data_IF_206794567315
#
_entry.id   IF_206794567315
#
_cell.length_a   1.000
_cell.length_b   1.000
_cell.length_c   1.000
_cell.angle_alpha   90.00
_cell.angle_beta   90.00
_cell.angle_gamma   90.00
#
_symmetry.space_group_name_H-M   'P 1'
#
loop_
_entity.id
_entity.type
_entity.pdbx_description
1 polymer ?
#
# COMPACT_ATOMS: atom_id res chain seq x y z
N UNK A 1 12.54 -46.17 22.69
CA UNK A 1 13.81 -45.85 21.74
C UNK A 1 14.40 -44.33 21.63
N UNK A 2 14.99 -44.02 22.55
CA UNK A 2 15.31 -42.50 22.55
C UNK A 2 16.72 -42.45 21.65
N UNK A 3 15.90 -42.45 20.31
CA UNK A 3 16.79 -41.39 19.11
C UNK A 3 17.41 -40.41 19.38
N UNK A 4 18.44 -39.82 19.32
CA UNK A 4 19.23 -38.64 19.66
C UNK A 4 19.09 -38.10 18.12
N UNK A 5 18.17 -37.65 18.01
CA UNK A 5 18.09 -36.41 16.86
C UNK A 5 18.78 -34.89 17.13
N UNK A 6 20.00 -35.09 15.97
CA UNK A 6 21.00 -33.98 15.86
C UNK A 6 20.36 -32.47 16.24
N UNK A 7 20.85 -31.85 16.32
CA UNK A 7 20.16 -30.43 16.51
C UNK A 7 19.94 -29.66 15.24
N UNK A 8 21.16 -29.98 14.26
CA UNK A 8 20.82 -29.84 12.82
C UNK A 8 19.70 -30.53 11.91
N UNK A 9 20.01 -31.87 12.49
CA UNK A 9 18.32 -32.45 12.02
C UNK A 9 16.99 -32.12 12.15
N UNK A 10 16.65 -31.41 13.61
CA UNK A 10 15.84 -30.82 14.57
C UNK A 10 15.26 -29.87 13.70
N UNK A 11 16.46 -28.62 13.11
CA UNK A 11 16.12 -27.19 12.77
C UNK A 11 15.63 -27.46 11.20
N UNK A 12 15.96 -28.50 10.29
CA UNK A 12 15.42 -28.94 9.07
C UNK A 12 14.56 -29.21 9.17
N UNK A 13 14.02 -30.27 9.51
CA UNK A 13 12.34 -30.35 9.88
C UNK A 13 11.55 -29.64 10.30
N UNK A 14 12.19 -28.85 11.18
CA UNK A 14 10.89 -27.83 11.65
C UNK A 14 10.83 -27.11 10.21
N UNK A 15 11.55 -26.57 9.93
CA UNK A 15 11.94 -25.72 8.35
C UNK A 15 10.95 -26.15 7.83
N UNK A 16 11.07 -27.13 7.11
CA UNK A 16 10.71 -27.76 6.15
C UNK A 16 8.96 -28.49 6.27
N UNK A 17 8.75 -28.37 7.73
CA UNK A 17 7.51 -29.22 7.52
C UNK A 17 6.23 -28.25 8.45
N UNK A 18 6.51 -26.89 9.05
CA UNK A 18 6.09 -26.23 9.77
C UNK A 18 6.03 -24.54 9.56
N UNK A 19 7.60 -24.29 8.70
CA UNK A 19 7.66 -22.74 8.52
C UNK A 19 7.13 -22.44 7.25
N UNK A 20 6.70 -21.28 7.15
CA UNK A 20 6.64 -20.37 6.16
C UNK A 20 7.45 -20.68 4.89
N UNK A 21 7.39 -20.92 3.27
CA UNK A 21 9.02 -21.50 2.69
C UNK A 21 9.51 -20.14 2.82
N UNK A 22 9.16 -18.66 2.55
CA UNK A 22 9.94 -17.51 2.21
C UNK A 22 10.69 -17.22 3.94
N UNK A 23 10.09 -17.97 5.11
CA UNK A 23 10.94 -17.84 6.11
C UNK A 23 12.23 -18.85 6.41
N UNK A 24 12.17 -20.04 5.58
CA UNK A 24 12.99 -20.93 5.90
C UNK A 24 14.13 -21.43 6.24
N UNK A 25 14.76 -20.20 4.70
CA UNK A 25 16.18 -19.99 4.86
C UNK A 25 16.74 -19.17 5.87
N UNK A 26 16.00 -17.98 6.09
CA UNK A 26 16.45 -16.91 7.57
C UNK A 26 16.55 -17.75 8.75
N UNK A 27 15.08 -18.97 9.00
CA UNK A 27 15.38 -19.40 10.47
C UNK A 27 16.88 -20.71 10.49
N UNK A 28 16.64 -21.26 9.03
CA UNK A 28 18.22 -22.22 9.30
C UNK A 28 18.90 -21.09 9.59
N UNK A 29 19.47 -20.01 9.23
CA UNK A 29 20.88 -19.42 8.86
C UNK A 29 20.95 -18.88 10.06
N UNK A 30 20.39 -18.24 11.06
CA UNK A 30 19.64 -18.11 12.01
C UNK A 30 20.66 -18.68 13.41
N UNK A 31 20.14 -19.77 12.97
CA UNK A 31 20.05 -20.90 14.30
C UNK A 31 20.90 -22.21 13.92
N UNK A 32 21.88 -22.24 13.12
CA UNK A 32 22.98 -23.16 12.35
C UNK A 32 24.24 -23.00 13.64
N UNK A 33 24.94 -23.73 13.67
CA UNK A 33 25.52 -24.47 15.15
C UNK A 33 26.61 -23.07 14.96
N UNK A 34 27.14 -23.28 14.13
CA UNK A 34 28.21 -21.95 13.61
C UNK A 34 27.79 -20.55 13.75
N UNK A 35 26.90 -20.27 13.24
CA UNK A 35 25.81 -18.73 13.74
C UNK A 35 25.95 -18.19 15.06
N UNK A 36 25.36 -19.77 16.23
CA UNK A 36 25.57 -19.39 17.54
C UNK A 36 26.62 -19.88 18.14
N UNK A 37 27.46 -20.05 17.44
CA UNK A 37 29.00 -20.35 18.14
C UNK A 37 29.60 -18.82 18.15
N UNK A 38 29.59 -18.52 16.41
CA UNK A 38 29.75 -16.95 15.94
C UNK A 38 29.15 -15.86 17.01
N UNK A 39 27.66 -15.88 17.63
CA UNK A 39 27.12 -15.04 18.22
C UNK A 39 27.78 -15.01 19.33
N UNK A 40 28.07 -16.06 20.22
CA UNK A 40 28.64 -15.91 21.35
C UNK A 40 30.02 -15.56 21.45
N UNK A 41 30.96 -16.12 20.73
CA UNK A 41 32.16 -15.56 20.60
C UNK A 41 32.38 -13.84 20.15
N UNK A 42 30.95 -13.75 19.64
CA UNK A 42 31.18 -11.96 19.37
C UNK A 42 30.20 -11.02 20.78
N UNK A 43 30.10 -12.10 21.59
CA UNK A 43 29.29 -11.40 23.15
C UNK A 43 27.95 -11.49 22.72
N UNK A 44 27.22 -11.56 21.73
CA UNK A 44 25.88 -11.55 21.70
C UNK A 44 25.14 -12.90 22.47
N UNK A 45 24.25 -12.60 23.53
CA UNK A 45 24.00 -13.34 24.57
C UNK A 45 22.15 -14.00 24.04
N UNK A 46 22.04 -13.25 23.13
CA UNK A 46 20.50 -13.64 22.35
C UNK A 46 20.19 -13.55 20.90
N UNK A 47 19.70 -14.69 20.21
CA UNK A 47 19.40 -14.58 19.07
C UNK A 47 17.77 -14.52 18.50
N UNK A 48 17.29 -14.04 17.89
CA UNK A 48 15.52 -13.84 17.14
C UNK A 48 15.60 -14.18 15.84
N UNK A 49 13.96 -14.48 15.86
CA UNK A 49 13.78 -14.50 13.80
C UNK A 49 12.11 -14.73 14.32
N UNK A 50 11.61 -14.13 13.65
CA UNK A 50 10.40 -14.05 13.63
C UNK A 50 9.95 -14.45 11.87
N UNK A 51 8.92 -15.49 11.68
CA UNK A 51 8.49 -16.20 10.72
C UNK A 51 7.46 -16.81 11.05
N UNK A 52 6.43 -17.16 9.90
CA UNK A 52 5.30 -17.85 9.90
C UNK A 52 5.34 -19.45 10.17
N UNK A 53 4.28 -19.75 11.15
CA UNK A 53 4.47 -21.34 11.19
C UNK A 53 3.16 -21.75 10.99
N UNK A 54 2.45 -23.30 10.79
CA UNK A 54 1.39 -23.90 10.48
C UNK A 54 1.72 -25.11 11.50
N UNK A 55 -0.02 -25.56 12.12
CA UNK A 55 0.04 -26.56 12.64
C UNK A 55 -0.41 -27.85 12.02
N UNK A 56 0.21 -27.65 10.73
CA UNK A 56 -0.32 -28.49 9.26
C UNK A 56 -1.62 -28.39 8.90
N UNK A 57 -2.62 -27.25 9.24
CA UNK A 57 -3.77 -26.62 8.62
C UNK A 57 -3.24 -25.31 7.68
N UNK A 58 -4.50 -24.81 7.32
CA UNK A 58 -4.32 -23.44 6.13
C UNK A 58 -3.87 -22.49 6.90
N UNK A 59 -3.81 -22.49 8.69
CA UNK A 59 -3.86 -21.25 8.89
C UNK A 59 -2.61 -21.24 9.40
N UNK A 60 -1.93 -19.59 8.99
CA UNK A 60 -0.23 -19.51 9.39
C UNK A 60 -0.42 -18.40 10.41
N UNK A 61 0.55 -18.53 11.57
CA UNK A 61 0.54 -17.80 12.96
C UNK A 61 1.91 -17.14 12.63
N UNK A 62 2.07 -15.69 13.17
CA UNK A 62 3.77 -15.25 13.38
C UNK A 62 3.96 -15.65 14.47
N UNK A 63 5.34 -16.47 14.50
CA UNK A 63 6.01 -16.76 15.83
C UNK A 63 7.40 -16.31 15.82
N UNK A 64 7.92 -16.09 17.26
CA UNK A 64 8.83 -15.21 17.35
C UNK A 64 9.94 -16.27 18.27
N UNK A 65 11.20 -16.80 17.43
CA UNK A 65 12.12 -17.91 18.23
C UNK A 65 12.66 -16.83 19.21
N UNK A 66 13.17 -16.80 20.54
CA UNK A 66 13.82 -16.12 21.40
C UNK A 66 15.16 -17.25 21.50
N UNK A 67 16.25 -16.78 21.07
CA UNK A 67 17.64 -18.07 22.08
C UNK A 67 18.47 -17.74 22.79
N UNK A 68 18.55 -17.87 24.08
CA UNK A 68 19.59 -17.40 25.11
C UNK A 68 20.78 -18.45 24.75
N UNK A 69 22.09 -17.69 24.92
CA UNK A 69 23.26 -18.45 24.67
C UNK A 69 23.99 -18.07 25.97
N UNK A 70 24.55 -19.15 26.50
CA UNK A 70 25.37 -19.07 27.83
C UNK A 70 27.06 -20.21 27.76
N UNK A 71 27.31 -19.93 28.59
CA UNK A 71 28.33 -20.88 28.51
C UNK A 71 28.05 -21.78 30.48
N UNK A 72 28.16 -23.24 30.06
CA UNK A 72 27.58 -23.76 31.51
C UNK A 72 28.87 -24.29 31.81
N UNK A 73 29.18 -23.99 32.82
CA UNK A 73 30.76 -24.42 33.64
C UNK A 73 30.83 -25.82 33.41
N UNK A 74 29.92 -26.59 33.73
CA UNK A 74 30.04 -27.83 34.63
C UNK A 74 30.20 -28.60 33.31
N UNK A 75 30.18 -28.43 32.53
CA UNK A 75 30.22 -29.71 31.22
C UNK A 75 31.28 -28.47 30.30
N UNK A 76 31.68 -27.46 30.28
CA UNK A 76 32.73 -26.75 29.84
C UNK A 76 32.26 -26.26 28.69
N UNK A 77 31.08 -26.06 28.23
CA UNK A 77 30.00 -25.83 26.60
C UNK A 77 29.19 -24.63 26.70
N UNK A 78 29.25 -24.45 25.48
CA UNK A 78 28.30 -23.50 24.80
C UNK A 78 26.55 -23.84 24.93
N UNK A 79 25.70 -24.07 25.40
CA UNK A 79 24.25 -23.89 25.75
C UNK A 79 23.65 -22.77 24.92
N UNK A 80 22.20 -23.27 24.40
CA UNK A 80 21.33 -22.47 23.89
C UNK A 80 19.69 -23.07 24.66
N UNK A 81 18.83 -21.94 25.04
CA UNK A 81 17.48 -22.53 25.34
C UNK A 81 17.11 -21.74 24.29
N UNK A 82 15.91 -22.25 23.37
CA UNK A 82 15.29 -21.64 22.76
C UNK A 82 13.63 -21.90 23.32
N UNK A 83 13.09 -20.44 23.50
CA UNK A 83 11.45 -20.17 23.39
C UNK A 83 10.65 -19.85 22.66
N UNK A 84 9.47 -20.33 21.93
CA UNK A 84 8.35 -19.61 20.98
C UNK A 84 7.26 -18.63 21.52
N UNK A 85 7.53 -17.71 20.97
CA UNK A 85 6.44 -16.67 21.36
C UNK A 85 5.21 -16.52 20.18
N UNK A 86 3.95 -16.75 20.63
CA UNK A 86 2.94 -16.20 19.28
C UNK A 86 3.32 -15.05 19.58
N UNK A 87 3.43 -13.83 18.43
CA UNK A 87 3.51 -12.58 17.76
C UNK A 87 2.07 -12.11 17.10
N UNK A 88 1.43 -13.02 16.41
CA UNK A 88 0.22 -12.68 15.39
C UNK A 88 -0.35 -11.53 16.15
N UNK A 89 -0.74 -11.33 16.96
CA UNK A 89 -1.60 -9.69 17.30
C UNK A 89 -0.92 -8.88 17.97
N UNK A 90 0.57 -9.24 17.74
CA UNK A 90 1.54 -7.77 17.59
C UNK A 90 1.50 -7.70 16.41
N UNK A 91 1.98 -8.26 15.41
CA UNK A 91 2.04 -8.23 13.69
C UNK A 91 0.86 -7.26 13.36
N UNK A 92 -0.08 -8.14 13.84
CA UNK A 92 -1.80 -7.73 13.34
C UNK A 92 -1.64 -5.96 13.66
N UNK A 93 -1.97 -5.79 14.92
CA UNK A 93 -1.73 -4.54 15.26
C UNK A 93 -0.74 -3.57 14.67
N UNK A 94 0.67 -3.76 14.44
CA UNK A 94 1.39 -3.21 14.02
C UNK A 94 0.90 -2.66 12.23
N UNK A 95 0.30 -3.75 11.34
CA UNK A 95 -0.31 -3.62 10.38
C UNK A 95 -1.34 -2.65 10.42
N UNK A 96 -2.23 -3.12 11.35
CA UNK A 96 -2.85 -2.03 12.33
C UNK A 96 -2.78 -0.72 11.88
N UNK A 97 -1.65 -0.35 12.96
CA UNK A 97 -1.33 1.11 13.00
C UNK A 97 -0.85 1.38 11.87
N UNK A 98 -0.18 0.62 10.99
CA UNK A 98 0.41 1.12 9.78
C UNK A 98 -0.67 1.49 8.25
N UNK A 99 -1.79 0.90 8.96
CA UNK A 99 -2.95 0.74 7.48
C UNK A 99 -3.55 1.85 7.98
N UNK A 100 -3.85 2.60 9.01
CA UNK A 100 -4.82 3.66 10.08
C UNK A 100 -3.76 4.94 9.62
N UNK A 101 -2.20 4.68 9.64
CA UNK A 101 -1.54 5.95 9.51
C UNK A 101 -1.44 6.17 7.79
N UNK A 102 -1.59 5.03 6.82
CA UNK A 102 -1.58 5.45 5.32
C UNK A 102 -2.89 5.73 4.96
N UNK A 103 -4.48 5.09 5.63
CA UNK A 103 -5.44 5.40 4.75
C UNK A 103 -5.81 6.36 5.13
N UNK A 104 -6.96 6.42 4.42
CA UNK A 104 -8.44 7.72 4.87
C UNK A 104 -9.17 6.77 5.45
N UNK A 105 -9.81 7.25 6.32
CA UNK A 105 -10.56 6.32 7.55
C UNK A 105 -11.97 6.38 7.25
N UNK A 106 -12.62 7.48 6.32
CA UNK A 106 -13.26 7.45 5.49
C UNK A 106 -13.96 5.99 4.37
N UNK A 107 -13.12 6.33 3.73
CA UNK A 107 -12.81 5.65 2.35
C UNK A 107 -11.83 4.05 2.24
N UNK A 108 -10.98 4.14 2.85
CA UNK A 108 -10.41 3.49 3.07
C UNK A 108 -8.73 2.83 1.60
N UNK A 109 -8.71 4.14 1.26
CA UNK A 109 -7.66 4.47 -0.07
C UNK A 109 -6.65 5.08 0.90
N UNK A 110 -5.49 4.94 -0.14
CA UNK A 110 -4.15 6.38 0.65
C UNK A 110 -4.87 7.29 1.26
N UNK A 111 -4.24 7.72 2.23
CA UNK A 111 -4.54 9.74 2.69
C UNK A 111 -3.56 10.26 2.31
N UNK A 112 -3.44 11.85 1.83
CA UNK A 112 -2.81 12.69 1.20
C UNK A 112 -1.11 12.49 1.17
N UNK A 113 -1.06 11.91 2.81
CA UNK A 113 0.53 11.95 3.12
C UNK A 113 1.18 10.70 2.35
N UNK A 114 0.54 9.64 2.20
CA UNK A 114 0.69 8.30 1.94
C UNK A 114 0.78 8.39 0.28
N UNK A 115 -0.66 8.75 -0.19
CA UNK A 115 -0.58 9.34 -1.41
C UNK A 115 0.56 9.81 -2.06
N UNK A 116 1.13 10.93 -1.98
CA UNK A 116 2.15 11.82 -1.99
C UNK A 116 3.41 11.11 -1.89
N UNK A 117 4.08 10.37 -1.11
CA UNK A 117 4.82 9.80 -0.59
C UNK A 117 5.05 8.46 -1.31
N UNK A 118 4.06 7.48 -1.71
CA UNK A 118 3.92 6.70 -3.03
C UNK A 118 4.53 7.14 -4.33
N UNK A 119 3.71 8.27 -4.67
CA UNK A 119 3.98 8.56 -6.12
C UNK A 119 5.51 9.40 -6.18
N UNK A 120 5.92 9.72 -5.24
CA UNK A 120 7.30 10.15 -5.26
C UNK A 120 8.24 9.25 -5.24
N UNK A 121 8.30 8.26 -4.90
CA UNK A 121 9.23 7.02 -4.48
C UNK A 121 9.13 6.03 -5.70
N UNK A 122 7.73 6.57 -6.34
CA UNK A 122 8.17 5.48 -7.89
C UNK A 122 9.05 6.36 -8.92
N UNK A 123 8.25 8.33 -8.76
CA UNK A 123 9.46 8.88 -10.00
C UNK A 123 11.01 8.96 -9.39
N UNK A 124 11.30 8.96 -7.80
CA UNK A 124 12.73 8.22 -7.74
C UNK A 124 12.94 6.85 -8.81
N UNK A 125 12.64 6.25 -8.67
CA UNK A 125 12.82 4.85 -9.31
C UNK A 125 12.28 4.65 -10.95
N UNK A 126 11.93 5.72 -11.57
CA UNK A 126 11.23 5.82 -13.13
C UNK A 126 12.39 6.08 -13.78
N UNK A 127 12.23 5.17 -14.66
CA UNK A 127 13.01 5.20 -15.99
C UNK A 127 12.76 6.07 -17.05
N UNK A 128 13.93 6.91 -17.81
CA UNK A 128 14.05 7.90 -18.59
C UNK A 128 12.87 8.17 -19.41
N UNK A 129 12.61 6.56 -20.14
CA UNK A 129 11.46 6.62 -20.97
C UNK A 129 10.04 6.42 -20.70
N UNK A 130 9.83 6.51 -19.78
CA UNK A 130 9.11 6.11 -18.62
C UNK A 130 7.41 7.54 -19.01
N UNK A 131 6.06 6.91 -19.00
CA UNK A 131 5.60 8.19 -19.04
C UNK A 131 4.13 7.55 -18.27
N UNK A 132 3.95 8.48 -17.35
CA UNK A 132 2.87 8.57 -16.40
C UNK A 132 2.24 9.29 -16.45
N UNK A 133 0.58 9.83 -15.64
CA UNK A 133 -0.01 10.61 -15.22
C UNK A 133 -0.82 10.89 -13.97
N UNK A 134 -0.38 11.87 -13.46
CA UNK A 134 -1.41 12.53 -12.13
C UNK A 134 -2.51 13.12 -12.95
N UNK A 135 -3.76 12.24 -11.78
CA UNK A 135 -4.72 13.55 -12.23
C UNK A 135 -5.22 13.20 -10.95
N UNK A 136 -5.84 14.72 -10.94
CA UNK A 136 -6.89 15.20 -9.84
C UNK A 136 -8.31 15.22 -10.07
N UNK A 137 -9.02 14.71 -9.14
CA UNK A 137 -10.44 14.56 -9.09
C UNK A 137 -11.65 15.21 -8.32
N UNK A 138 -12.05 16.08 -8.29
CA UNK A 138 -13.45 16.20 -7.56
C UNK A 138 -14.67 15.95 -7.61
N UNK A 139 -15.39 16.28 -6.55
CA UNK A 139 -16.75 15.59 -6.57
C UNK A 139 -17.47 16.87 -7.24
N UNK A 140 -18.45 16.83 -8.06
CA UNK A 140 -18.93 17.99 -8.56
C UNK A 140 -20.39 18.33 -7.69
N UNK A 141 -19.94 20.05 -7.09
CA UNK A 141 -21.50 20.22 -5.96
C UNK A 141 -21.40 19.40 -4.74
N UNK A 142 -20.25 18.81 -4.54
CA UNK A 142 -20.51 18.14 -2.97
C UNK A 142 -21.10 18.67 -2.11
N UNK A 143 -20.72 20.09 -1.84
CA UNK A 143 -21.32 20.48 -0.42
C UNK A 143 -22.56 20.65 -0.69
N UNK A 144 -23.73 21.08 -2.23
CA UNK A 144 -25.06 20.86 -2.13
C UNK A 144 -25.39 19.37 -2.29
N UNK A 145 -25.14 18.52 -2.25
CA UNK A 145 -25.04 17.27 -1.89
C UNK A 145 -24.97 17.05 -0.31
N UNK A 146 -24.32 17.35 0.65
CA UNK A 146 -24.22 17.24 2.15
C UNK A 146 -25.53 18.35 2.78
N UNK A 147 -25.47 19.45 1.87
CA UNK A 147 -26.96 20.78 2.85
C UNK A 147 -27.75 20.13 2.41
N UNK A 148 -28.27 19.53 0.97
CA UNK A 148 -29.74 19.36 1.17
C UNK A 148 -30.27 17.65 1.34
N UNK A 149 -29.05 16.70 1.46
CA UNK A 149 -29.12 15.16 1.87
C UNK A 149 -28.73 14.43 3.37
N UNK A 150 -27.94 16.19 3.87
CA UNK A 150 -26.51 15.51 4.90
C UNK A 150 -25.73 14.77 4.75
N UNK A 151 -24.61 15.10 5.73
CA UNK A 151 -23.50 14.27 6.00
C UNK A 151 -23.36 12.89 5.46
N UNK A 152 -23.96 11.83 5.95
CA UNK A 152 -23.98 10.74 5.84
C UNK A 152 -24.09 10.45 4.40
N UNK A 153 -25.07 11.03 4.00
CA UNK A 153 -25.40 10.64 2.51
C UNK A 153 -23.96 11.25 1.28
N UNK A 154 -23.38 11.92 1.56
CA UNK A 154 -22.17 12.60 1.50
C UNK A 154 -21.14 11.69 1.48
N UNK A 155 -20.88 11.22 2.76
CA UNK A 155 -20.00 10.09 3.03
C UNK A 155 -20.10 8.43 2.26
N UNK A 156 -21.39 8.60 2.13
CA UNK A 156 -21.67 7.62 1.30
C UNK A 156 -21.38 7.56 -0.07
N UNK A 157 -21.63 8.82 -0.94
CA UNK A 157 -20.93 9.32 -1.97
C UNK A 157 -19.44 8.90 -2.30
N UNK A 158 -18.60 9.46 -1.21
CA UNK A 158 -17.02 9.67 -1.21
C UNK A 158 -16.79 8.15 -1.19
N UNK A 159 -17.61 7.31 -0.24
CA UNK A 159 -16.81 6.10 -0.34
C UNK A 159 -17.02 5.12 -1.47
N UNK A 160 -18.38 5.44 -2.21
CA UNK A 160 -18.47 5.08 -3.40
C UNK A 160 -17.51 5.17 -4.60
N UNK A 161 -17.34 6.87 -4.50
CA UNK A 161 -16.05 7.32 -5.46
C UNK A 161 -14.72 6.20 -5.31
N UNK A 162 -14.29 6.35 -4.27
CA UNK A 162 -13.31 5.55 -3.64
C UNK A 162 -13.06 3.87 -4.07
N UNK A 163 -14.64 3.18 -3.81
CA UNK A 163 -14.58 2.14 -4.11
C UNK A 163 -14.55 1.91 -6.00
N UNK A 164 -15.42 2.91 -6.70
CA UNK A 164 -15.12 2.85 -8.41
C UNK A 164 -13.79 3.57 -8.54
N UNK A 165 -13.06 4.34 -8.13
CA UNK A 165 -11.62 4.18 -7.80
C UNK A 165 -10.55 2.90 -7.91
N UNK A 166 -10.91 2.22 -7.19
CA UNK A 166 -10.15 1.42 -6.75
C UNK A 166 -10.14 -0.02 -7.68
N UNK A 167 -11.40 -0.27 -7.83
CA UNK A 167 -12.27 -1.35 -9.64
C UNK A 167 -11.35 -0.73 -10.90
N UNK A 168 -11.64 0.09 -11.05
CA UNK A 168 -11.19 1.03 -12.39
C UNK A 168 -9.40 1.05 -13.09
N UNK A 169 -8.83 1.67 -11.92
CA UNK A 169 -7.50 1.52 -11.74
C UNK A 169 -6.59 0.10 -11.15
N UNK A 170 -5.48 -0.52 -11.91
CA UNK A 170 -4.66 -1.35 -11.54
C UNK A 170 -4.50 -1.58 -10.07
N UNK A 171 -3.66 -2.63 -9.44
CA UNK A 171 -3.23 -2.35 -8.15
C UNK A 171 -2.01 -1.74 -8.29
N UNK A 172 -1.15 -1.53 -9.22
CA UNK A 172 0.23 -0.70 -9.18
C UNK A 172 -0.03 0.59 -9.57
N UNK A 173 -1.53 1.06 -9.64
CA UNK A 173 -1.25 2.38 -9.73
C UNK A 173 -2.04 3.29 -8.30
N UNK A 174 -1.48 4.27 -8.42
CA UNK A 174 -2.06 5.15 -6.52
C UNK A 174 -3.03 5.50 -6.18
N UNK A 175 -3.92 4.72 -5.33
CA UNK A 175 -4.99 6.23 -5.78
C UNK A 175 -5.32 6.48 -4.24
N UNK A 176 -5.51 8.02 -3.60
CA UNK A 176 -5.71 8.56 -2.96
C UNK A 176 -6.91 9.62 -2.59
N UNK A 177 -7.73 9.24 -1.26
CA UNK A 177 -8.07 10.93 -1.02
C UNK A 177 -7.20 12.08 -0.41
N UNK A 178 -7.13 12.77 -0.72
CA UNK A 178 -6.36 14.26 -0.60
C UNK A 178 -7.13 15.32 0.79
N UNK A 179 -8.27 15.65 0.58
CA UNK A 179 -9.25 15.84 1.41
C UNK A 179 -10.33 16.28 0.92
N UNK A 180 -11.44 16.31 1.82
CA UNK A 180 -13.10 17.11 1.50
C UNK A 180 -13.66 15.70 0.23
N UNK A 181 -13.53 16.44 -0.70
CA UNK A 181 -14.30 15.60 -2.03
C UNK A 181 -13.17 15.63 -2.89
N UNK A 182 -12.15 15.65 -3.17
CA UNK A 182 -10.97 15.63 -3.55
C UNK A 182 -10.25 14.08 -3.78
N UNK A 183 -9.65 13.86 -4.56
CA UNK A 183 -9.15 12.25 -4.99
C UNK A 183 -7.94 12.51 -6.13
N UNK A 184 -6.89 12.18 -6.23
CA UNK A 184 -5.78 11.92 -6.75
C UNK A 184 -5.63 10.43 -7.18
N UNK A 185 -4.97 10.31 -8.66
CA UNK A 185 -4.53 9.31 -9.31
C UNK A 185 -3.82 9.03 -9.58
N UNK A 186 -2.49 8.06 -9.52
CA UNK A 186 -1.20 8.35 -9.98
C UNK A 186 -1.07 7.04 -11.54
N UNK A 187 -1.41 6.96 -12.29
CA UNK A 187 -1.25 5.89 -13.32
C UNK A 187 0.17 5.64 -13.93
N UNK A 188 0.96 4.50 -13.84
CA UNK A 188 2.35 3.90 -13.82
C UNK A 188 2.02 3.95 -15.38
N UNK A 189 3.11 3.79 -16.06
CA UNK A 189 3.39 3.29 -17.52
C UNK A 189 2.33 3.21 -18.55
N UNK A 190 2.02 4.80 -18.76
CA UNK A 190 1.29 4.70 -19.78
C UNK A 190 1.92 4.62 -21.35
N UNK A 191 0.64 4.65 -22.11
CA UNK A 191 1.31 4.44 -23.39
C UNK A 191 1.43 5.78 -23.94
N UNK A 192 0.66 6.73 -23.38
CA UNK A 192 1.32 8.10 -23.75
C UNK A 192 -0.15 8.96 -23.90
N UNK A 193 -0.62 10.00 -24.91
CA UNK A 193 -1.68 11.15 -24.22
C UNK A 193 -2.99 10.25 -25.01
N UNK A 194 -2.70 9.24 -25.72
CA UNK A 194 -3.78 9.50 -26.74
C UNK A 194 -4.57 8.19 -26.16
N UNK A 195 -3.76 7.53 -25.22
CA UNK A 195 -4.39 6.52 -24.40
C UNK A 195 -4.80 7.07 -23.00
N UNK A 196 -4.31 7.84 -22.54
CA UNK A 196 -4.88 9.19 -21.49
C UNK A 196 -6.32 9.19 -21.64
N UNK A 197 -6.38 9.83 -22.85
CA UNK A 197 -7.69 10.59 -23.26
C UNK A 197 -8.89 10.02 -23.37
N UNK A 198 -8.23 8.73 -23.60
CA UNK A 198 -9.65 7.55 -23.95
C UNK A 198 -9.92 6.87 -22.05
N UNK A 199 -9.05 6.73 -22.11
CA UNK A 199 -8.73 6.08 -20.37
C UNK A 199 -9.66 7.41 -19.58
N UNK A 200 -10.01 8.79 -19.84
CA UNK A 200 -10.02 9.97 -19.06
C UNK A 200 -11.68 9.57 -19.28
N UNK A 201 -11.93 9.81 -20.52
CA UNK A 201 -13.65 9.46 -21.29
C UNK A 201 -14.26 8.45 -20.53
N UNK A 202 -13.53 7.13 -20.10
CA UNK A 202 -14.07 6.10 -19.76
C UNK A 202 -14.69 6.19 -18.52
N UNK A 203 -13.42 7.03 -17.68
CA UNK A 203 -13.34 7.44 -16.30
C UNK A 203 -14.74 8.64 -15.92
N UNK A 204 -15.23 9.59 -16.68
CA UNK A 204 -15.40 10.45 -16.45
C UNK A 204 -17.07 9.66 -16.93
N UNK A 205 -17.26 8.86 -17.66
CA UNK A 205 -18.70 8.16 -17.52
C UNK A 205 -18.90 7.50 -17.15
N UNK A 206 -17.70 6.44 -16.14
CA UNK A 206 -17.93 5.65 -15.35
C UNK A 206 -18.14 5.85 -13.74
N UNK A 207 -17.76 8.08 -13.69
CA UNK A 207 -17.98 8.06 -12.63
C UNK A 207 -19.50 9.21 -12.25
N UNK A 208 -19.83 9.76 -13.66
CA UNK A 208 -20.92 9.89 -14.05
C UNK A 208 -22.40 8.63 -13.55
N UNK A 209 -22.75 8.41 -12.51
CA UNK A 209 -23.57 7.98 -12.42
C UNK A 209 -24.51 7.87 -11.15
N UNK A 210 -25.59 7.20 -11.09
CA UNK A 210 -26.39 7.41 -9.94
C UNK A 210 -25.87 6.25 -9.09
N UNK A 211 -25.33 7.36 -7.80
CA UNK A 211 -24.78 6.06 -6.45
C UNK A 211 -26.37 5.89 -6.01
N UNK A 212 -26.62 4.20 -5.48
CA UNK A 212 -27.40 4.23 -4.78
C UNK A 212 -26.76 4.15 -2.94
N UNK A 213 -27.49 5.06 -2.34
CA UNK A 213 -27.27 5.03 -0.89
C UNK A 213 -28.78 4.73 0.10
N UNK A 214 -28.88 3.28 0.40
CA UNK A 214 -29.79 3.17 1.52
C UNK A 214 -30.45 3.13 0.88
N UNK A 215 -30.66 2.64 -0.63
CA UNK A 215 -32.05 2.41 -1.62
C UNK A 215 -32.10 3.77 -2.23
N UNK A 216 -31.86 4.52 -1.97
CA UNK A 216 -32.00 5.87 -2.96
C UNK A 216 -31.19 6.42 -4.06
N UNK A 217 -31.58 6.54 -5.43
CA UNK A 217 -30.36 7.06 -6.12
C UNK A 217 -29.97 8.66 -6.29
N UNK A 218 -28.61 9.00 -6.16
CA UNK A 218 -28.29 10.37 -5.86
C UNK A 218 -27.31 10.48 -7.25
N UNK A 219 -27.90 11.24 -8.39
CA UNK A 219 -26.94 11.85 -8.96
C UNK A 219 -25.99 12.68 -8.72
N UNK A 220 -24.51 11.92 -9.35
CA UNK A 220 -23.02 12.44 -9.02
C UNK A 220 -22.28 12.50 -10.27
N UNK A 221 -21.58 13.71 -10.31
CA UNK A 221 -20.69 13.73 -11.37
C UNK A 221 -19.25 14.08 -10.75
N UNK A 222 -18.00 14.21 -11.50
CA UNK A 222 -16.64 14.32 -11.23
C UNK A 222 -15.88 14.89 -12.60
N UNK A 223 -15.40 16.44 -11.54
CA UNK A 223 -14.51 16.95 -12.81
C UNK A 223 -12.69 16.70 -12.54
N UNK A 224 -12.31 16.22 -13.52
CA UNK A 224 -10.60 15.52 -13.44
C UNK A 224 -9.67 16.62 -14.31
N UNK A 225 -8.67 17.00 -13.82
CA UNK A 225 -7.77 17.17 -14.56
C UNK A 225 -6.73 16.53 -14.51
N UNK A 226 -6.08 16.25 -15.20
CA UNK A 226 -4.77 15.09 -15.53
C UNK A 226 -3.35 16.20 -16.19
N UNK A 227 -2.12 15.77 -15.62
CA UNK A 227 -0.84 16.22 -16.26
C UNK A 227 0.18 15.01 -16.58
N UNK A 228 0.56 15.21 -17.28
CA UNK A 228 1.60 14.07 -17.72
C UNK A 228 3.21 14.44 -17.52
N UNK A 229 4.13 12.77 -17.21
CA UNK A 229 5.11 13.05 -16.95
C UNK A 229 5.45 12.56 -18.02
N UNK A 230 6.84 13.41 -18.58
CA UNK A 230 7.79 13.97 -18.09
C UNK A 230 7.01 15.67 -18.74
N UNK A 231 6.18 15.81 -19.62
CA UNK A 231 5.80 16.87 -20.30
C UNK A 231 5.26 17.82 -19.57
N UNK A 232 4.50 17.30 -18.54
CA UNK A 232 3.74 18.28 -17.43
C UNK A 232 4.16 18.48 -16.59
N UNK A 233 5.73 17.79 -16.30
CA UNK A 233 6.61 17.97 -14.86
C UNK A 233 7.26 16.82 -14.80
N UNK A 234 8.53 17.32 -14.02
CA UNK A 234 9.36 15.74 -13.44
C UNK A 234 9.56 15.49 -12.27
N UNK A 235 8.80 16.33 -11.43
CA UNK A 235 8.36 15.83 -9.85
C UNK A 235 6.78 16.01 -9.26
N UNK A 236 6.77 15.77 -8.17
CA UNK A 236 6.08 15.57 -8.04
C UNK A 236 4.69 16.95 -7.89
N UNK A 237 5.34 17.97 -7.12
CA UNK A 237 4.77 19.44 -7.02
C UNK A 237 4.47 20.23 -7.95
N UNK A 238 5.27 19.90 -9.46
CA UNK A 238 5.23 20.67 -10.78
C UNK A 238 3.76 19.83 -11.39
N UNK A 239 4.08 18.34 -11.52
CA UNK A 239 2.41 17.66 -11.57
C UNK A 239 1.34 18.03 -10.63
N UNK A 240 1.47 17.93 -9.62
CA UNK A 240 0.16 18.16 -8.97
C UNK A 240 -0.07 19.86 -8.83
N UNK A 241 0.78 20.87 -9.50
CA UNK A 241 0.03 21.95 -9.41
C UNK A 241 -0.50 22.11 -11.15
N UNK A 242 -0.16 21.26 -11.89
CA UNK A 242 -0.21 21.60 -13.57
C UNK A 242 -1.81 20.69 -13.24
N UNK A 243 -1.81 19.07 -12.66
CA UNK A 243 -3.33 18.79 -12.79
C UNK A 243 -4.40 19.48 -12.02
N UNK A 244 -3.90 20.21 -10.81
CA UNK A 244 -4.88 21.27 -10.53
C UNK A 244 -4.78 21.98 -11.39
N UNK A 245 -4.74 22.52 -12.08
CA UNK A 245 -5.00 24.18 -12.92
C UNK A 245 -5.84 23.63 -14.21
N UNK A 246 -5.35 21.89 -14.67
CA UNK A 246 -6.15 21.74 -15.61
C UNK A 246 -7.26 21.47 -15.09
N UNK A 247 -7.61 20.76 -13.66
CA UNK A 247 -8.52 20.27 -12.49
C UNK A 247 -9.95 21.95 -12.63
N UNK A 248 -9.43 22.89 -12.44
CA UNK A 248 -10.12 24.10 -12.71
C UNK A 248 -10.28 24.34 -13.90
N UNK A 249 -9.77 24.10 -15.11
CA UNK A 249 -10.35 24.35 -16.19
C UNK A 249 -11.67 23.33 -16.47
N UNK A 250 -11.70 22.14 -16.04
CA UNK A 250 -12.82 21.52 -15.89
C UNK A 250 -13.86 21.98 -15.13
N UNK A 251 -13.84 22.68 -14.18
CA UNK A 251 -14.97 22.99 -13.29
C UNK A 251 -15.34 24.38 -14.19
N UNK A 252 -14.58 24.80 -14.62
CA UNK A 252 -14.89 26.28 -15.26
C UNK A 252 -15.92 26.29 -16.75
N UNK A 253 -15.35 25.00 -17.37
CA UNK A 253 -16.27 24.69 -18.68
C UNK A 253 -16.85 23.81 -18.41
N UNK A 254 -17.84 23.65 -16.93
CA UNK A 254 -19.19 23.48 -16.99
C UNK A 254 -19.09 21.83 -16.19
N UNK A 255 -18.01 21.47 -16.00
CA UNK A 255 -17.72 20.35 -14.70
C UNK A 255 -18.27 18.88 -15.70
N UNK A 256 -18.32 17.91 -14.71
CA UNK A 256 -18.62 16.51 -15.20
C UNK A 256 -17.84 16.03 -16.91
N UNK A 257 -16.34 16.65 -17.08
CA UNK A 257 -15.32 16.53 -17.48
C UNK A 257 -13.73 15.96 -17.10
N UNK A 258 -13.13 16.17 -17.98
CA UNK A 258 -11.66 16.32 -18.01
C UNK A 258 -11.29 17.16 -18.69
N UNK A 259 -9.98 17.75 -18.15
CA UNK A 259 -9.27 18.69 -18.69
C UNK A 259 -7.58 17.75 -18.69
N UNK A 260 -6.69 17.77 -19.76
CA UNK A 260 -5.26 17.10 -19.61
C UNK A 260 -4.62 18.80 -19.98
N UNK A 261 -3.33 18.72 -19.00
CA UNK A 261 -2.73 20.17 -18.95
C UNK A 261 -1.69 19.90 -20.23
N UNK A 262 -1.85 20.90 -20.73
CA UNK A 262 -0.37 21.09 -22.04
C UNK A 262 0.01 22.26 -21.18
N UNK A 263 1.53 22.15 -21.02
CA UNK A 263 2.42 23.64 -20.89
C UNK A 263 2.35 24.65 -21.75
N UNK A 264 2.56 25.73 -21.84
CA UNK A 264 2.41 26.69 -22.93
C UNK A 264 3.89 26.53 -24.16
N UNK A 265 3.40 26.20 -25.55
CA UNK A 265 4.28 25.94 -26.55
C UNK A 265 5.52 27.36 -26.71
N UNK A 266 6.78 26.93 -25.84
CA UNK A 266 7.50 28.01 -26.76
C UNK A 266 7.37 28.47 -27.35
N UNK A 267 7.30 30.02 -28.06
CA UNK A 267 6.68 30.70 -29.20
C UNK A 267 8.74 30.88 -29.65
#
# INVERSE_FOLDING_TARGET
MDGDVSYSAALKVIAQKQIKEEFAQGYLAAFTLENVINAYQSGRSELFYDFMITDGGESWRWMRIRAKIFYWDSDKSVHMIAYRQDITAEKEREAGMLRMAQNDPLTGILNKSATKAHICKILEETAPAAAHALLMIDVDHFKQINDSYGHAVGDGVLREIAAKLRFHFREDDVCGRIGGDEFMVFLKDISGEEWLNDKLERLVTYLHNDITIDGRAYKVSSSIGAALYPEAGSDFDSLYRNADAALYLSKEHGRDRFTIYHPPREE
#
